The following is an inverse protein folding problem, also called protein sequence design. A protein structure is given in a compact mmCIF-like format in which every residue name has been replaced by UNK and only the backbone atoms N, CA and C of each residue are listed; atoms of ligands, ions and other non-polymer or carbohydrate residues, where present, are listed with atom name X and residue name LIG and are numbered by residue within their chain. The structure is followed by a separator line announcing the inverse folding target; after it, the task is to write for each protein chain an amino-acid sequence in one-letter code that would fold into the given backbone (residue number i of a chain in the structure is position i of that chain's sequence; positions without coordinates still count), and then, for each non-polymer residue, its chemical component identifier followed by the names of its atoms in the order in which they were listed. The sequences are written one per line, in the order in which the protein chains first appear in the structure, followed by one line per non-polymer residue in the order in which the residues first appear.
data_IF_749690355918
#
_entry.id   IF_749690355918
#
_cell.length_a   1.000
_cell.length_b   1.000
_cell.length_c   1.000
_cell.angle_alpha   90.00
_cell.angle_beta   90.00
_cell.angle_gamma   90.00
#
_symmetry.space_group_name_H-M   'P 1'
#
loop_
_entity.id
_entity.type
_entity.pdbx_description
1 polymer ?
#
# COMPACT_ATOMS: atom_id res chain seq x y z
N UNK A 1 13.96 -0.43 13.98
CA UNK A 1 12.60 -0.40 12.65
C UNK A 1 12.06 0.82 12.71
N UNK A 2 12.23 2.38 12.19
CA UNK A 2 11.96 3.41 12.62
C UNK A 2 10.14 3.78 12.69
N UNK A 3 9.40 2.61 12.20
CA UNK A 3 8.24 2.63 12.29
C UNK A 3 6.96 3.41 11.12
N UNK A 4 7.61 2.90 10.03
CA UNK A 4 7.56 3.69 9.09
C UNK A 4 6.90 2.58 7.92
N UNK A 5 5.39 2.02 7.53
CA UNK A 5 5.44 1.20 6.62
C UNK A 5 5.22 1.97 5.21
N UNK A 6 5.54 1.00 4.36
CA UNK A 6 5.42 1.33 2.89
C UNK A 6 4.85 0.08 2.31
N UNK A 7 3.58 -0.05 1.56
CA UNK A 7 3.23 -0.33 0.30
C UNK A 7 2.81 -0.16 -0.91
N UNK A 8 3.40 -0.92 -2.21
CA UNK A 8 3.05 -0.43 -3.42
C UNK A 8 2.20 -1.12 -4.43
N UNK A 9 1.33 -0.17 -4.88
CA UNK A 9 0.01 -0.65 -5.99
C UNK A 9 0.73 -0.79 -7.61
N UNK A 10 1.08 -1.32 -8.10
CA UNK A 10 1.18 -1.56 -9.60
C UNK A 10 -0.16 -0.65 -10.14
N UNK A 11 0.25 0.09 -11.28
CA UNK A 11 -1.04 0.97 -12.14
C UNK A 11 -0.51 0.98 -13.01
N UNK A 12 -1.55 0.35 -14.02
CA UNK A 12 -1.49 0.40 -15.40
C UNK A 12 -1.89 1.70 -15.91
N UNK A 13 -0.90 2.28 -16.83
CA UNK A 13 -1.30 3.44 -17.36
C UNK A 13 -0.78 3.15 -19.23
N UNK A 14 -1.10 4.35 -20.08
CA UNK A 14 -0.94 4.53 -21.27
C UNK A 14 1.23 4.31 -20.66
N UNK A 15 1.44 3.69 -22.00
CA UNK A 15 3.04 4.26 -22.47
C UNK A 15 3.42 5.93 -22.42
N UNK A 16 4.31 6.51 -21.87
CA UNK A 16 4.61 7.82 -22.22
C UNK A 16 6.02 7.57 -23.30
N UNK A 17 5.59 8.82 -23.92
CA UNK A 17 6.44 8.93 -24.84
C UNK A 17 7.75 9.21 -24.27
N UNK A 18 8.59 9.04 -25.49
CA UNK A 18 10.14 9.02 -24.99
C UNK A 18 10.47 10.31 -24.60
N UNK A 19 10.08 11.57 -25.13
CA UNK A 19 10.35 12.57 -24.58
C UNK A 19 9.23 13.18 -22.97
N UNK A 20 8.64 12.00 -23.08
CA UNK A 20 8.28 12.41 -21.56
C UNK A 20 8.42 11.53 -20.41
N UNK A 21 9.34 10.90 -20.51
CA UNK A 21 10.18 9.95 -19.22
C UNK A 21 11.51 10.43 -19.18
N UNK A 22 11.40 11.28 -17.91
CA UNK A 22 12.63 11.34 -17.21
C UNK A 22 13.98 10.40 -16.66
N UNK A 23 14.83 10.20 -16.18
CA UNK A 23 15.35 9.05 -15.96
C UNK A 23 15.27 9.35 -14.10
N UNK A 24 14.72 8.29 -13.54
CA UNK A 24 14.15 8.47 -12.01
C UNK A 24 14.27 7.21 -11.44
N UNK A 25 13.94 6.75 -10.34
CA UNK A 25 14.54 5.66 -9.16
C UNK A 25 13.66 4.60 -10.13
N UNK A 26 13.66 3.33 -9.71
CA UNK A 26 13.28 2.38 -10.01
C UNK A 26 12.25 1.56 -9.05
N UNK A 27 11.01 1.00 -9.07
CA UNK A 27 10.00 1.55 -7.96
C UNK A 27 10.41 0.40 -6.51
N UNK A 28 11.32 -0.44 -7.48
CA UNK A 28 11.27 -1.73 -5.91
C UNK A 28 12.17 -0.85 -5.11
N UNK A 29 13.08 0.35 -5.63
CA UNK A 29 14.08 1.15 -5.03
C UNK A 29 13.55 1.96 -4.13
N UNK A 30 12.51 2.85 -4.30
CA UNK A 30 11.76 4.03 -3.96
C UNK A 30 11.11 3.36 -2.86
N UNK A 31 10.59 2.59 -2.48
CA UNK A 31 10.06 2.11 -0.97
C UNK A 31 11.33 1.32 -0.03
N UNK A 32 12.48 1.31 -0.61
CA UNK A 32 13.36 0.91 0.20
C UNK A 32 13.90 2.43 0.60
N UNK A 33 14.54 3.01 -0.05
CA UNK A 33 15.18 4.37 -0.18
C UNK A 33 13.78 4.87 1.50
N UNK A 34 12.94 5.15 1.09
CA UNK A 34 11.60 5.75 2.34
C UNK A 34 11.89 5.01 3.09
N UNK A 35 11.92 3.16 3.15
CA UNK A 35 11.82 2.74 4.60
C UNK A 35 13.57 3.01 5.74
N UNK A 36 14.56 3.45 4.19
CA UNK A 36 15.99 3.46 4.84
C UNK A 36 15.94 4.66 5.80
N UNK A 37 15.93 5.88 4.71
CA UNK A 37 15.75 7.57 5.11
C UNK A 37 14.45 8.19 5.69
N UNK A 38 13.45 8.04 6.16
CA UNK A 38 12.45 8.47 6.46
C UNK A 38 12.12 7.97 7.82
N UNK A 39 11.85 9.01 9.24
CA UNK A 39 11.02 8.73 10.18
C UNK A 39 10.00 8.48 10.46
N UNK A 40 8.96 8.93 10.00
CA UNK A 40 7.35 9.64 10.11
C UNK A 40 6.64 9.10 8.34
N UNK A 41 6.03 8.89 8.47
CA UNK A 41 4.70 8.74 7.17
C UNK A 41 4.85 9.82 6.22
N UNK A 42 5.22 11.18 7.17
CA UNK A 42 5.05 12.61 6.41
C UNK A 42 6.48 12.72 5.56
N UNK A 43 7.64 12.60 6.31
CA UNK A 43 8.98 12.46 5.39
C UNK A 43 9.01 11.77 4.52
N UNK A 44 8.32 10.31 4.34
CA UNK A 44 8.16 9.55 3.13
C UNK A 44 7.51 9.89 2.39
N UNK A 45 5.99 10.70 2.46
CA UNK A 45 5.51 11.35 1.68
C UNK A 45 6.00 12.45 0.78
N UNK A 46 6.80 13.39 1.78
CA UNK A 46 7.67 14.22 0.71
C UNK A 46 8.40 13.88 0.04
N UNK A 47 9.55 12.98 0.73
CA UNK A 47 10.46 12.05 -0.12
C UNK A 47 9.77 11.45 -1.34
N UNK A 48 8.72 10.68 -1.56
CA UNK A 48 8.47 10.61 -2.54
C UNK A 48 7.77 11.30 -3.31
N UNK A 49 7.36 12.27 -2.92
CA UNK A 49 6.51 13.61 -3.72
C UNK A 49 7.84 14.46 -4.79
N UNK A 50 8.87 14.23 -4.52
CA UNK A 50 9.76 15.04 -4.52
C UNK A 50 10.45 14.18 -5.86
N UNK A 51 10.80 12.65 -5.13
CA UNK A 51 11.65 11.59 -6.04
C UNK A 51 11.18 11.50 -8.01
N UNK A 52 12.00 11.51 -8.68
CA UNK A 52 11.64 11.32 -10.10
C UNK A 52 11.19 9.86 -9.85
N UNK A 53 9.72 9.49 -10.75
CA UNK A 53 9.39 7.97 -10.82
C UNK A 53 9.25 7.61 -12.38
N UNK A 54 10.22 6.71 -12.67
CA UNK A 54 10.04 5.67 -13.76
C UNK A 54 8.89 4.73 -14.01
N UNK A 55 8.04 4.52 -12.86
CA UNK A 55 7.21 3.38 -12.95
C UNK A 55 5.60 3.96 -12.22
N UNK A 56 4.27 3.75 -13.02
CA UNK A 56 3.15 4.03 -11.72
C UNK A 56 2.98 3.36 -11.26
N UNK A 57 2.48 3.80 -10.25
CA UNK A 57 2.48 3.29 -8.82
C UNK A 57 1.76 4.46 -8.10
N UNK A 58 0.98 3.28 -6.84
CA UNK A 58 0.10 4.36 -5.71
C UNK A 58 1.22 3.51 -4.50
N UNK A 59 1.93 4.13 -3.89
CA UNK A 59 2.23 3.94 -2.26
C UNK A 59 1.43 4.60 -1.80
N UNK A 60 1.16 3.59 -0.30
CA UNK A 60 0.60 3.65 0.73
C UNK A 60 1.47 4.08 1.80
N UNK A 61 2.09 4.74 2.62
CA UNK A 61 3.03 5.04 3.63
C UNK A 61 2.26 5.33 4.61
N UNK A 62 2.57 4.76 6.07
CA UNK A 62 1.70 5.26 6.98
C UNK A 62 3.17 4.45 8.54
N UNK A 63 2.47 5.64 9.70
CA UNK A 63 3.31 4.98 10.78
C UNK A 63 1.98 5.35 11.85
N UNK A 64 2.17 5.42 13.09
CA UNK A 64 1.49 5.27 14.36
C UNK A 64 0.21 6.23 14.27
N UNK A 65 0.85 6.92 13.93
CA UNK A 65 0.13 8.67 14.03
C UNK A 65 -0.93 8.85 12.38
N UNK A 66 -0.26 8.94 11.07
CA UNK A 66 -0.67 9.14 9.99
C UNK A 66 -0.73 8.23 8.78
N UNK A 67 -1.18 8.52 7.79
CA UNK A 67 -0.84 8.10 6.87
C UNK A 67 -1.33 8.64 5.36
N UNK A 68 -0.59 8.22 4.34
CA UNK A 68 -0.88 8.84 2.81
C UNK A 68 -0.74 7.70 1.74
N UNK A 69 -1.76 8.54 0.86
CA UNK A 69 -1.41 7.72 -0.43
C UNK A 69 -0.88 8.75 -1.34
N UNK A 70 0.11 8.10 -1.96
CA UNK A 70 0.98 8.80 -3.35
C UNK A 70 1.15 8.35 -4.32
N UNK A 71 0.07 8.95 -5.50
CA UNK A 71 0.02 8.36 -7.15
C UNK A 71 1.03 8.85 -7.66
N UNK A 72 1.84 7.93 -8.14
CA UNK A 72 3.16 8.42 -9.32
C UNK A 72 2.83 7.88 -10.65
N UNK A 73 3.57 8.52 -11.32
CA UNK A 73 3.96 8.29 -13.22
C UNK A 73 4.76 9.48 -13.12
N UNK A 74 5.97 8.82 -13.97
CA UNK A 74 6.61 9.76 -15.15
C UNK A 74 6.49 11.20 -15.11
N UNK A 75 5.22 11.49 -15.59
CA UNK A 75 4.79 12.74 -15.89
C UNK A 75 4.48 13.23 -14.73
N UNK A 76 4.44 12.86 -13.41
CA UNK A 76 3.24 13.69 -12.17
C UNK A 76 3.44 12.82 -11.12
N UNK A 77 3.67 13.36 -9.95
CA UNK A 77 3.32 12.75 -8.35
C UNK A 77 2.38 13.38 -7.61
N UNK A 78 1.08 12.90 -7.26
CA UNK A 78 0.42 13.91 -6.46
C UNK A 78 -0.20 13.01 -4.88
N UNK A 79 -0.39 13.74 -3.95
CA UNK A 79 -1.11 13.13 -2.80
C UNK A 79 -2.42 12.83 -2.99
N UNK A 80 -3.13 12.14 -2.54
CA UNK A 80 -4.48 12.21 -2.20
C UNK A 80 -4.68 12.12 -0.99
N UNK A 81 -6.13 13.61 -0.82
CA UNK A 81 -6.65 14.05 0.14
C UNK A 81 -7.16 12.79 1.03
N UNK A 82 -6.67 13.03 2.38
CA UNK A 82 -7.80 11.69 3.00
C UNK A 82 -9.00 12.29 3.60
N UNK A 83 -10.08 11.52 3.24
CA UNK A 83 -11.46 11.79 3.01
C UNK A 83 -11.89 10.02 4.04
N UNK A 84 -12.46 10.51 5.34
CA UNK A 84 -13.38 9.30 6.01
C UNK A 84 -11.62 9.36 6.59
N UNK A 85 -12.35 8.12 7.95
CA UNK A 85 -11.37 7.31 8.94
C UNK A 85 -10.51 6.03 8.15
N UNK A 86 -11.04 5.61 7.01
CA UNK A 86 -10.49 4.63 6.15
C UNK A 86 -9.53 5.07 5.12
N UNK A 87 -8.16 5.09 4.83
CA UNK A 87 -7.15 5.12 3.55
C UNK A 87 -6.82 3.97 2.39
N UNK A 88 -7.36 3.92 1.46
CA UNK A 88 -7.08 2.81 0.52
C UNK A 88 -6.53 3.14 -0.87
N UNK A 89 -5.56 1.91 -0.93
CA UNK A 89 -5.15 2.24 -2.53
C UNK A 89 -4.89 1.56 -3.11
N UNK A 90 -5.42 0.93 -4.46
CA UNK A 90 -5.59 -0.08 -5.28
C UNK A 90 -4.76 0.19 -6.50
N UNK A 91 -4.69 -0.69 -7.55
CA UNK A 91 -4.47 -0.73 -8.93
C UNK A 91 -4.71 0.45 -9.88
N UNK A 92 -5.21 1.39 -9.41
CA UNK A 92 -5.82 2.44 -10.57
C UNK A 92 -5.35 4.32 -9.69
N UNK A 93 -5.17 5.24 -10.34
CA UNK A 93 -5.30 6.86 -10.22
C UNK A 93 -6.46 7.02 -9.92
N UNK A 94 -6.80 7.87 -8.52
CA UNK A 94 -8.09 8.34 -8.14
C UNK A 94 -7.68 10.06 -8.51
N UNK A 95 -6.68 10.76 -8.28
CA UNK A 95 -6.32 11.59 -8.09
C UNK A 95 -6.74 12.69 -9.49
N UNK A 96 -7.76 13.63 -9.84
CA UNK A 96 -8.03 14.32 -10.87
C UNK A 96 -6.84 14.22 -12.15
N UNK A 97 -5.97 14.92 -11.68
CA UNK A 97 -4.62 15.47 -12.20
C UNK A 97 -3.89 13.67 -12.66
N UNK A 98 -3.85 12.83 -12.03
CA UNK A 98 -3.25 11.58 -12.43
C UNK A 98 -4.31 10.40 -13.38
N UNK A 99 -5.50 10.80 -13.30
CA UNK A 99 -6.16 9.86 -14.26
C UNK A 99 -5.98 10.04 -15.08
N UNK A 100 -5.54 11.21 -16.31
CA UNK A 100 -5.63 11.31 -17.40
C UNK A 100 -4.63 10.24 -18.21
N UNK A 101 -3.33 9.83 -17.49
CA UNK A 101 -2.48 9.15 -17.21
C UNK A 101 -2.59 7.70 -17.19
N UNK A 102 -3.90 7.65 -16.86
CA UNK A 102 -3.89 5.62 -16.84
C UNK A 102 -5.02 5.60 -18.10
N UNK A 103 -5.49 6.51 -19.30
CA UNK A 103 -6.62 5.97 -20.00
C UNK A 103 -7.39 5.14 -19.50
N UNK A 104 -7.54 4.28 -20.45
CA UNK A 104 -8.80 3.54 -20.33
C UNK A 104 -8.53 2.16 -19.96
N UNK A 105 -7.26 1.53 -18.89
CA UNK A 105 -6.44 0.52 -18.49
C UNK A 105 -6.70 0.21 -16.94
N UNK A 106 -8.43 1.17 -16.94
CA UNK A 106 -8.84 0.51 -15.44
C UNK A 106 -9.40 -0.50 -15.49
N UNK A 107 -8.86 -1.48 -14.37
CA UNK A 107 -9.12 -3.02 -14.31
C UNK A 107 -10.72 -2.80 -13.40
N UNK A 108 -11.61 -3.10 -13.47
CA UNK A 108 -12.83 -3.39 -12.76
C UNK A 108 -13.04 -4.52 -11.16
N UNK A 109 -11.19 -4.89 -11.27
CA UNK A 109 -11.33 -5.62 -10.09
C UNK A 109 -10.88 -4.51 -9.36
N UNK A 110 -9.98 -3.86 -9.69
CA UNK A 110 -8.96 -2.35 -8.58
C UNK A 110 -9.97 -1.60 -8.35
N UNK A 111 -11.24 -1.34 -9.22
CA UNK A 111 -12.26 -0.33 -8.74
C UNK A 111 -13.29 -1.27 -7.41
N UNK A 112 -13.57 -2.59 -7.37
CA UNK A 112 -14.54 -2.70 -6.83
C UNK A 112 -13.66 -3.29 -5.12
N UNK A 113 -12.31 -3.61 -5.72
CA UNK A 113 -11.84 -3.72 -4.15
C UNK A 113 -11.56 -2.59 -3.63
N UNK A 114 -11.73 -1.28 -3.87
CA UNK A 114 -11.25 -0.23 -3.90
C UNK A 114 -12.95 0.16 -3.11
N UNK A 115 -13.97 -0.30 -3.67
CA UNK A 115 -14.88 0.46 -3.33
C UNK A 115 -15.20 -0.65 -1.99
N UNK A 116 -15.24 -1.79 -1.63
CA UNK A 116 -14.89 -2.67 -0.46
C UNK A 116 -14.17 -2.19 0.69
N UNK A 117 -13.11 -1.97 0.65
CA UNK A 117 -12.22 -1.57 1.81
C UNK A 117 -12.93 -0.18 2.23
N UNK A 118 -13.38 0.61 1.12
CA UNK A 118 -13.75 1.74 1.72
C UNK A 118 -15.19 2.09 2.33
N UNK A 119 -16.18 1.02 1.56
CA UNK A 119 -17.08 0.38 2.61
C UNK A 119 -16.89 0.42 3.83
N UNK A 120 -15.34 -1.36 4.24
CA UNK A 120 -15.64 -1.80 5.39
C UNK A 120 -15.57 -0.87 6.45
N UNK A 121 -15.16 0.44 6.17
CA UNK A 121 -15.44 1.50 7.75
C UNK A 121 -16.63 1.52 8.07
N UNK A 122 -17.80 1.51 7.40
CA UNK A 122 -19.18 1.80 7.71
C UNK A 122 -19.70 0.62 8.70
N UNK A 123 -19.23 -0.94 8.78
CA UNK A 123 -18.92 -1.92 8.86
C UNK A 123 -18.47 -1.95 10.56
N UNK A 124 -17.67 -1.20 10.87
CA UNK A 124 -17.06 -1.39 11.79
C UNK A 124 -17.62 -1.02 12.87
N UNK A 125 -17.79 -1.66 14.21
CA UNK A 125 -17.87 -1.40 15.69
C UNK A 125 -16.79 -1.55 16.19
N UNK A 126 -15.70 -0.37 16.38
CA UNK A 126 -14.55 0.00 16.33
C UNK A 126 -13.60 -0.86 17.34
N UNK A 127 -12.18 -1.74 16.95
CA UNK A 127 -11.78 -2.57 17.81
C UNK A 127 -11.34 -1.51 19.17
N UNK A 128 -11.52 -2.28 20.16
CA UNK A 128 -10.70 -1.18 21.36
C UNK A 128 -9.42 -1.97 21.46
N UNK A 129 -9.18 -3.22 21.06
CA UNK A 129 -7.66 -3.83 21.58
C UNK A 129 -6.98 -3.92 20.23
N UNK A 130 -5.34 -4.03 20.47
CA UNK A 130 -4.70 -4.90 19.30
C UNK A 130 -5.00 -6.16 18.77
N UNK A 131 -5.42 -6.69 19.44
CA UNK A 131 -5.67 -8.23 18.49
C UNK A 131 -7.14 -8.00 18.09
N UNK A 132 -7.72 -7.09 18.65
CA UNK A 132 -8.94 -7.07 18.14
C UNK A 132 -8.95 -6.16 16.36
N UNK A 133 -8.49 -5.43 16.34
CA UNK A 133 -7.96 -4.76 14.88
C UNK A 133 -7.12 -5.35 14.18
N UNK A 134 -6.13 -6.51 14.75
CA UNK A 134 -5.45 -7.29 13.83
C UNK A 134 -6.40 -8.27 13.21
N UNK A 135 -7.10 -9.43 14.06
CA UNK A 135 -8.32 -9.69 13.67
C UNK A 135 -8.83 -9.31 12.76
N UNK A 136 -9.54 -7.86 12.97
CA UNK A 136 -10.87 -7.11 11.94
C UNK A 136 -9.63 -7.07 10.59
N UNK A 137 -8.99 -6.56 10.46
CA UNK A 137 -8.16 -6.41 9.05
C UNK A 137 -7.85 -8.06 8.38
N UNK A 138 -7.50 -8.75 9.13
CA UNK A 138 -7.46 -10.31 8.62
C UNK A 138 -8.52 -10.68 8.21
N UNK A 139 -9.58 -10.64 8.84
CA UNK A 139 -10.82 -10.49 8.18
C UNK A 139 -11.24 -10.24 6.91
N UNK A 140 -11.26 -8.82 7.11
CA UNK A 140 -11.13 -8.10 5.98
C UNK A 140 -10.39 -8.68 4.58
N UNK A 141 -9.41 -9.02 4.94
CA UNK A 141 -8.33 -9.97 3.76
C UNK A 141 -9.14 -10.57 3.41
N UNK A 142 -9.65 -11.91 4.09
CA UNK A 142 -10.21 -13.01 4.02
C UNK A 142 -11.18 -13.72 3.14
N UNK A 143 -11.90 -11.95 3.24
CA UNK A 143 -13.36 -12.42 2.41
C UNK A 143 -13.65 -12.48 1.47
N UNK A 144 -13.99 -13.64 1.27
CA UNK A 144 -14.40 -14.08 -0.24
C UNK A 144 -15.71 -13.37 -0.71
N UNK A 145 -16.45 -12.66 -0.49
CA UNK A 145 -17.50 -12.17 -1.07
C UNK A 145 -16.66 -10.39 -1.74
N UNK A 146 -15.57 -10.01 -1.19
CA UNK A 146 -15.02 -9.23 -1.89
C UNK A 146 -13.81 -9.43 -2.82
N UNK A 147 -13.27 -8.96 -3.99
CA UNK A 147 -12.17 -9.11 -4.75
C UNK A 147 -10.95 -8.73 -4.14
N UNK A 148 -10.54 -8.37 -2.81
CA UNK A 148 -9.50 -8.81 -2.24
C UNK A 148 -9.02 -9.88 -2.06
N UNK A 149 -9.63 -11.17 -2.24
CA UNK A 149 -8.91 -12.13 -1.76
C UNK A 149 -8.98 -13.43 -2.69
N UNK A 150 -7.71 -14.13 -2.95
CA UNK A 150 -8.40 -15.20 -4.32
C UNK A 150 -7.41 -15.36 -5.58
N UNK A 151 -7.43 -16.66 -6.11
CA UNK A 151 -7.38 -16.20 -7.35
C UNK A 151 -8.24 -15.71 -8.56
N UNK A 152 -7.89 -14.83 -9.31
CA UNK A 152 -9.04 -15.07 -10.32
C UNK A 152 -8.20 -14.67 -11.70
N UNK A 153 -8.39 -15.60 -12.41
CA UNK A 153 -7.61 -15.77 -13.50
C UNK A 153 -6.23 -16.90 -13.52
N UNK A 154 -5.49 -15.99 -14.36
CA UNK A 154 -3.89 -16.33 -14.17
C UNK A 154 -3.48 -15.69 -12.78
N UNK A 155 -4.22 -14.68 -11.75
CA UNK A 155 -3.62 -14.24 -11.08
C UNK A 155 -4.19 -14.80 -9.49
N UNK A 156 -2.87 -15.10 -8.27
CA UNK A 156 -3.53 -15.43 -7.31
C UNK A 156 -2.83 -14.53 -5.66
N UNK A 157 -3.56 -14.67 -4.98
CA UNK A 157 -2.56 -13.89 -3.87
C UNK A 157 -1.39 -14.74 -3.13
N UNK A 158 -0.02 -14.30 -3.02
CA UNK A 158 0.69 -15.27 -3.07
C UNK A 158 1.20 -14.92 -1.72
N UNK A 159 0.54 -13.92 -0.92
CA UNK A 159 0.57 -13.66 0.44
C UNK A 159 -0.06 -12.67 0.85
N UNK A 160 -0.17 -12.28 1.82
CA UNK A 160 -1.03 -11.34 2.73
C UNK A 160 -0.34 -10.84 4.36
N UNK A 161 -0.52 -9.86 4.79
CA UNK A 161 0.06 -8.73 5.73
C UNK A 161 -0.84 -7.90 6.58
N UNK A 162 -0.88 -8.08 7.84
CA UNK A 162 -1.81 -7.25 8.86
C UNK A 162 -0.83 -6.42 9.63
N UNK A 163 -0.63 -5.25 9.62
CA UNK A 163 -0.17 -4.86 10.97
C UNK A 163 -0.48 -3.76 11.80
N UNK A 164 -0.58 -3.60 12.85
CA UNK A 164 -0.75 -2.49 14.08
C UNK A 164 0.59 -1.98 14.46
N UNK A 165 0.91 -0.35 13.59
CA UNK A 165 1.85 0.39 13.44
C UNK A 165 2.27 1.06 14.64
N UNK A 166 1.50 0.91 16.16
CA UNK A 166 1.59 1.47 16.93
C UNK A 166 2.30 0.56 17.94
N UNK A 167 1.98 -0.58 18.00
CA UNK A 167 2.53 -1.88 18.97
C UNK A 167 3.51 -2.34 17.69
N UNK A 168 3.68 -2.28 16.84
CA UNK A 168 4.64 -2.19 15.79
C UNK A 168 4.36 -4.48 15.56
N UNK A 169 3.35 -4.68 15.68
CA UNK A 169 3.48 -5.85 15.41
C UNK A 169 2.32 -6.18 14.06
N UNK A 170 3.22 -7.47 13.70
CA UNK A 170 2.97 -7.77 11.83
C UNK A 170 2.50 -9.38 11.74
N UNK A 171 1.22 -9.64 11.44
CA UNK A 171 1.14 -11.13 10.88
C UNK A 171 1.29 -10.99 9.33
N UNK A 172 1.08 -12.30 9.16
CA UNK A 172 2.14 -12.60 7.33
C UNK A 172 0.96 -13.99 7.10
N UNK A 173 0.44 -14.18 6.10
CA UNK A 173 -0.07 -15.26 5.76
C UNK A 173 0.54 -15.65 4.51
N UNK A 174 1.08 -16.66 4.37
CA UNK A 174 2.03 -17.32 3.11
C UNK A 174 0.84 -18.35 2.40
N UNK A 175 0.61 -17.46 1.65
CA UNK A 175 -0.87 -17.59 0.82
C UNK A 175 -1.68 -16.66 1.13
N UNK A 176 -2.81 -17.37 0.26
CA UNK A 176 -4.13 -16.41 -0.11
C UNK A 176 -5.05 -16.30 1.28
N UNK A 177 -5.30 -15.59 2.13
CA UNK A 177 -5.74 -14.93 3.57
C UNK A 177 -6.75 -15.66 3.73
N UNK A 178 -7.87 -16.55 2.68
CA UNK A 178 -8.55 -17.04 3.00
C UNK A 178 -8.67 -18.86 3.11
N UNK A 179 -7.22 -19.01 3.14
CA UNK A 179 -6.59 -20.60 2.79
C UNK A 179 -5.36 -20.53 4.06
N UNK A 180 -4.97 -19.80 3.95
CA UNK A 180 -3.19 -19.51 4.64
C UNK A 180 -3.89 -18.41 6.14
N UNK A 181 -3.46 -19.11 7.22
CA UNK A 181 -3.29 -19.00 8.65
C UNK A 181 -2.57 -17.50 8.47
N UNK A 182 -3.15 -16.22 9.55
CA UNK A 182 -2.13 -15.50 9.60
C UNK A 182 -1.09 -15.80 10.89
N UNK A 183 -0.32 -15.54 10.84
CA UNK A 183 1.09 -16.32 11.77
C UNK A 183 1.91 -14.89 12.01
N UNK A 184 2.38 -14.89 13.53
CA UNK A 184 3.05 -13.39 13.87
C UNK A 184 4.18 -13.47 13.48
N UNK A 185 4.78 -12.25 13.06
CA UNK A 185 6.19 -12.51 12.40
C UNK A 185 7.42 -11.34 13.40
N UNK A 186 7.85 -12.51 14.17
CA UNK A 186 8.98 -11.82 14.88
C UNK A 186 10.16 -11.67 14.12
N UNK A 187 10.54 -10.46 14.19
CA UNK A 187 11.89 -10.17 13.74
C UNK A 187 13.21 -10.14 15.18
N UNK A 188 14.06 -11.35 14.52
CA UNK A 188 15.02 -11.79 15.26
C UNK A 188 15.96 -9.95 15.52
N UNK A 189 16.47 -9.97 16.93
CA UNK A 189 16.67 -8.43 17.45
C UNK A 189 18.13 -8.08 15.60
N UNK A 190 17.77 -6.80 15.65
CA UNK A 190 18.50 -5.80 14.25
C UNK A 190 20.12 -6.60 14.58
N UNK A 191 20.60 -6.99 13.80
CA UNK A 191 21.58 -7.31 13.43
C UNK A 191 22.60 -6.37 13.72
N UNK A 192 23.16 -6.71 14.69
CA UNK A 192 23.92 -5.48 15.58
C UNK A 192 24.98 -5.05 13.88
N UNK A 193 25.00 -3.60 13.21
CA UNK A 193 25.75 -3.69 12.30
C UNK A 193 27.15 -2.94 13.26
N UNK A 194 28.28 -4.19 13.37
CA UNK A 194 29.35 -3.67 13.93
C UNK A 194 30.04 -2.47 13.21
N UNK A 195 29.44 -1.07 14.29
CA UNK A 195 30.33 -0.23 13.86
C UNK A 195 31.69 -0.10 13.33
N UNK A 196 32.73 -0.35 12.16
CA UNK A 196 34.12 -0.53 11.84
C UNK A 196 34.45 0.58 11.90
#
# INVERSE_FOLDING_TARGET
ARGVWVSLHVVMTDTPGMDEVAPGVPFHLVGRIALELCHSAREARDLLMRMPHISSLNYLVADASEAFVIEADPRGVRALERDGAVLAATNHFRHPEMRPFQGRRVSANSGCRLDFLLAAERRSDTPVTTDALLAHAERIMADKSAPVCGARGALTTLWSCVAELRSRRIRYAAGAPDAAPFAEVTFASPLSVGRA
#
